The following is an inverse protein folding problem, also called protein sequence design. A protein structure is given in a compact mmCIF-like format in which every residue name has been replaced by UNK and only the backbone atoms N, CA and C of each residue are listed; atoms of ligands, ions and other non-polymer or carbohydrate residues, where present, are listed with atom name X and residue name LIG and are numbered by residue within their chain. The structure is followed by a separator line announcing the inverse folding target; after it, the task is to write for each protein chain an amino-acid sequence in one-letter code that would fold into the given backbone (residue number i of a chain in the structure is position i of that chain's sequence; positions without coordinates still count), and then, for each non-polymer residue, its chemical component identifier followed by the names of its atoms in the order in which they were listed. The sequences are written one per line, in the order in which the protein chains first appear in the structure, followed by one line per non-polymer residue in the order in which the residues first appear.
data_IF_437843945912
#
_entry.id   IF_437843945912
#
_cell.length_a   1.000
_cell.length_b   1.000
_cell.length_c   1.000
_cell.angle_alpha   90.00
_cell.angle_beta   90.00
_cell.angle_gamma   90.00
#
_symmetry.space_group_name_H-M   'P 1'
#
loop_
_entity.id
_entity.type
_entity.pdbx_description
1 polymer ?
#
# COMPACT_ATOMS: atom_id res chain seq x y z
N UNK A 1 8.25 -1.34 -13.05
CA UNK A 1 6.98 -0.71 -13.23
C UNK A 1 7.09 0.19 -11.72
N UNK A 2 6.51 1.29 -12.15
CA UNK A 2 7.04 2.49 -11.38
C UNK A 2 5.41 2.82 -10.27
N UNK A 3 4.27 2.03 -10.91
CA UNK A 3 2.57 3.46 -10.30
C UNK A 3 2.92 2.11 -9.24
N UNK A 4 2.05 3.02 -8.67
CA UNK A 4 1.33 2.60 -6.84
C UNK A 4 0.73 1.59 -6.47
N UNK A 5 0.23 0.83 -7.39
CA UNK A 5 0.14 -0.81 -7.25
C UNK A 5 1.08 -1.54 -7.26
N UNK A 6 2.22 -1.54 -8.04
CA UNK A 6 3.83 -2.39 -8.20
C UNK A 6 4.53 -1.98 -7.18
N UNK A 7 4.12 -0.69 -6.36
CA UNK A 7 4.58 -0.41 -5.12
C UNK A 7 4.25 -0.22 -3.83
N UNK A 8 2.76 -1.12 -3.35
CA UNK A 8 2.01 -1.38 -2.38
C UNK A 8 3.22 -2.19 -1.55
N UNK A 9 4.19 -2.70 -1.56
CA UNK A 9 4.62 -4.02 -0.91
C UNK A 9 5.74 -3.01 -0.07
N UNK A 10 6.29 -2.12 -1.36
CA UNK A 10 7.62 -1.55 -0.46
C UNK A 10 6.89 -0.34 0.39
N UNK A 11 5.76 0.37 -0.18
CA UNK A 11 4.75 1.26 0.32
C UNK A 11 4.64 0.43 1.95
N UNK A 12 4.57 -0.74 2.54
CA UNK A 12 4.27 -1.30 3.96
C UNK A 12 5.38 -1.04 4.39
N UNK A 13 6.75 -1.61 3.68
CA UNK A 13 8.12 -1.81 4.51
C UNK A 13 8.35 -0.53 4.61
N UNK A 14 8.36 0.79 4.04
CA UNK A 14 8.49 2.04 4.64
C UNK A 14 7.93 2.45 5.65
N UNK A 15 6.48 1.98 5.29
CA UNK A 15 5.57 3.04 6.92
C UNK A 15 5.85 2.33 7.61
N UNK A 16 6.17 0.93 7.99
CA UNK A 16 6.68 0.18 8.81
C UNK A 16 8.52 0.43 9.55
N UNK A 17 9.08 1.36 8.34
CA UNK A 17 10.12 2.15 9.39
C UNK A 17 10.55 3.38 9.47
N UNK A 18 9.22 4.27 9.08
CA UNK A 18 8.92 5.40 9.42
C UNK A 18 8.09 6.09 10.35
N UNK A 19 7.12 4.81 10.56
CA UNK A 19 6.31 5.10 11.93
C UNK A 19 6.22 4.09 12.73
N UNK A 20 6.72 4.31 14.02
CA UNK A 20 7.01 2.91 15.01
C UNK A 20 5.81 2.00 15.65
N UNK A 21 4.62 2.53 15.28
CA UNK A 21 3.12 2.28 15.62
C UNK A 21 2.98 1.66 14.53
N UNK A 22 3.57 1.87 13.41
CA UNK A 22 2.38 1.70 11.90
C UNK A 22 2.34 -0.15 11.70
N UNK A 23 3.45 -0.60 12.36
CA UNK A 23 3.49 -2.34 12.33
C UNK A 23 2.16 -2.81 13.50
N UNK A 24 1.55 -1.87 14.19
CA UNK A 24 0.48 -2.62 15.57
C UNK A 24 -0.54 -2.39 14.80
N UNK A 25 -0.96 -1.75 13.71
CA UNK A 25 -2.14 -1.57 12.56
C UNK A 25 -2.28 -2.69 11.92
N UNK A 26 -0.77 -3.35 11.42
CA UNK A 26 -1.48 -4.33 10.30
C UNK A 26 -1.88 -6.10 10.91
N UNK A 27 -2.79 -6.58 9.87
CA UNK A 27 -3.47 -8.03 10.11
C UNK A 27 -2.36 -8.92 10.51
N UNK A 28 -2.59 -9.92 10.87
CA UNK A 28 -1.34 -10.87 11.27
C UNK A 28 -0.42 -11.71 9.62
N UNK A 29 -1.61 -11.32 8.45
CA UNK A 29 -0.84 -11.97 7.16
C UNK A 29 0.04 -10.92 6.95
N UNK A 30 -0.24 -9.39 7.02
CA UNK A 30 0.05 -8.68 6.56
C UNK A 30 1.66 -8.34 7.67
N UNK A 31 1.61 -8.88 8.57
CA UNK A 31 2.81 -9.07 9.36
C UNK A 31 3.76 -10.29 8.98
N UNK A 32 3.61 -10.99 8.81
CA UNK A 32 3.85 -12.33 8.67
C UNK A 32 4.27 -12.40 6.55
N UNK A 33 3.68 -11.52 5.85
CA UNK A 33 4.33 -11.11 4.82
C UNK A 33 5.60 -9.84 5.20
N UNK A 34 5.49 -9.94 5.65
CA UNK A 34 6.03 -8.41 6.04
C UNK A 34 7.98 -8.43 6.03
N UNK A 35 7.70 -9.81 6.73
CA UNK A 35 8.74 -10.47 7.55
C UNK A 35 9.24 -11.55 6.40
N UNK A 36 8.89 -11.98 5.45
CA UNK A 36 9.04 -12.49 4.41
C UNK A 36 9.69 -11.26 2.61
N UNK A 37 9.26 -10.22 3.29
CA UNK A 37 9.33 -9.49 2.15
C UNK A 37 10.76 -7.89 2.79
N UNK A 38 11.68 -8.83 3.58
CA UNK A 38 12.47 -8.15 4.42
C UNK A 38 12.34 -7.10 5.12
N UNK A 39 11.00 -6.95 6.30
CA UNK A 39 10.97 -6.44 7.02
C UNK A 39 11.00 -4.77 6.77
N UNK A 40 10.96 -3.63 8.07
CA UNK A 40 10.91 -2.60 7.64
C UNK A 40 12.19 -2.15 6.81
N UNK A 41 12.09 -1.05 5.77
CA UNK A 41 13.49 -0.44 5.14
C UNK A 41 14.45 -0.10 5.29
N UNK A 42 15.99 -0.47 5.71
CA UNK A 42 17.00 0.33 5.78
C UNK A 42 16.91 2.09 5.09
N UNK A 43 18.10 2.40 5.79
CA UNK A 43 17.57 4.13 5.57
C UNK A 43 17.91 4.51 4.04
N UNK A 44 18.89 3.49 3.43
CA UNK A 44 19.32 3.33 1.92
C UNK A 44 18.14 2.78 0.83
N UNK A 45 17.49 2.22 1.36
CA UNK A 45 16.38 2.18 0.99
C UNK A 45 14.89 2.99 0.71
N UNK A 46 14.97 3.32 2.31
CA UNK A 46 14.15 4.79 2.70
C UNK A 46 14.72 5.69 0.80
N UNK A 47 15.52 5.99 1.14
CA UNK A 47 15.98 7.54 0.52
C UNK A 47 15.91 6.73 -1.76
N UNK A 48 16.00 5.46 -1.59
CA UNK A 48 15.50 5.03 -3.07
C UNK A 48 14.06 5.09 -3.46
N UNK A 49 13.21 4.70 -2.15
CA UNK A 49 12.25 4.61 -2.33
C UNK A 49 11.12 6.22 -2.78
N UNK A 50 11.59 7.55 -1.77
CA UNK A 50 11.47 8.33 -1.63
C UNK A 50 12.04 8.76 -3.33
N UNK A 51 12.62 8.42 -3.95
CA UNK A 51 12.94 9.18 -5.37
C UNK A 51 12.46 8.47 -6.47
N UNK A 52 11.27 7.87 -5.88
CA UNK A 52 10.15 6.82 -7.28
C UNK A 52 8.62 8.37 -7.21
N UNK A 53 8.97 8.64 -8.37
CA UNK A 53 7.55 9.61 -8.16
C UNK A 53 6.56 9.03 -7.79
N UNK A 54 6.11 8.06 -8.32
CA UNK A 54 4.67 7.52 -7.36
C UNK A 54 4.87 7.13 -5.67
N UNK A 55 5.96 7.52 -5.51
CA UNK A 55 6.08 6.96 -3.32
C UNK A 55 4.80 7.38 -3.18
N UNK A 56 4.64 8.76 -2.79
CA UNK A 56 3.55 8.98 -2.57
C UNK A 56 2.06 8.52 -2.61
N UNK A 57 1.61 8.25 -3.76
CA UNK A 57 0.38 7.69 -4.53
C UNK A 57 0.58 5.93 -3.72
N UNK A 58 1.51 5.13 -3.41
CA UNK A 58 2.20 3.97 -3.15
C UNK A 58 1.52 3.79 -1.60
N UNK A 59 2.41 4.72 -1.20
CA UNK A 59 1.80 5.26 0.92
C UNK A 59 0.68 5.39 0.92
N UNK A 60 -0.40 6.33 0.24
CA UNK A 60 -1.96 6.54 0.48
C UNK A 60 -2.50 5.03 -0.33
N UNK A 61 -2.18 4.61 -1.09
CA UNK A 61 -2.80 2.98 -1.65
C UNK A 61 -2.37 2.31 -0.56
N UNK A 62 -1.37 1.99 0.36
CA UNK A 62 -1.01 1.09 1.34
C UNK A 62 -2.26 1.17 2.40
N UNK A 63 -2.05 2.97 2.87
CA UNK A 63 -3.16 2.98 4.16
C UNK A 63 -4.49 2.43 3.96
N UNK A 64 -4.68 2.86 2.27
CA UNK A 64 -6.32 2.20 2.50
C UNK A 64 -6.27 0.91 2.22
N UNK A 65 -5.28 0.27 2.17
CA UNK A 65 -5.39 -1.63 1.40
C UNK A 65 -5.31 -2.05 3.05
N UNK A 66 -4.92 -1.47 4.31
CA UNK A 66 -4.59 -1.38 5.38
C UNK A 66 -5.98 -1.25 6.15
N UNK A 67 -6.73 -0.20 5.79
CA UNK A 67 -7.57 0.27 6.04
C UNK A 67 -8.72 -0.52 5.73
N UNK A 68 -9.00 -1.36 4.64
CA UNK A 68 -10.21 -1.72 3.93
C UNK A 68 -10.27 -3.24 4.74
N UNK A 69 -10.30 -3.68 5.73
CA UNK A 69 -10.32 -4.79 6.71
C UNK A 69 -11.73 -4.74 7.99
N UNK A 70 -12.61 -3.26 7.66
CA UNK A 70 -13.54 -3.42 8.54
C UNK A 70 -14.77 -4.13 8.20
N UNK A 71 -14.54 -5.21 8.77
CA UNK A 71 -16.37 -5.98 8.78
C UNK A 71 -17.78 -5.01 9.29
N UNK A 72 -18.55 -5.33 7.91
CA UNK A 72 -19.95 -5.01 7.68
C UNK A 72 -20.04 -3.39 6.95
N UNK A 73 -18.81 -2.61 6.72
CA UNK A 73 -18.70 -2.11 5.96
C UNK A 73 -19.59 -1.54 4.87
N UNK A 74 -20.39 -0.86 4.79
CA UNK A 74 -21.19 -0.78 3.44
C UNK A 74 -20.34 0.03 2.44
N UNK A 75 -19.77 -0.44 1.39
CA UNK A 75 -19.59 0.06 0.30
C UNK A 75 -20.10 -0.44 -1.08
N UNK A 76 -19.89 0.79 -2.03
CA UNK A 76 -20.46 0.24 -3.62
C UNK A 76 -20.07 -1.33 -4.09
N UNK A 77 -20.99 -1.21 -4.74
CA UNK A 77 -20.60 -2.94 -5.61
C UNK A 77 -19.51 -2.93 -6.59
N UNK A 78 -19.12 -3.31 -7.41
CA UNK A 78 -18.00 -3.62 -8.33
C UNK A 78 -18.65 -2.58 -9.42
N UNK A 79 -20.08 -3.05 -10.03
CA UNK A 79 -20.41 -2.23 -10.94
C UNK A 79 -20.45 -0.76 -10.99
N UNK A 80 -20.46 -0.33 -9.60
CA UNK A 80 -20.67 1.19 -9.39
C UNK A 80 -18.90 1.54 -10.41
N UNK A 81 -17.89 1.10 -10.27
CA UNK A 81 -16.50 1.37 -10.72
C UNK A 81 -16.39 1.00 -11.90
N UNK A 82 -17.32 0.35 -12.52
CA UNK A 82 -17.31 -0.20 -14.21
C UNK A 82 -16.68 0.72 -15.23
N UNK A 83 -17.47 1.72 -15.07
CA UNK A 83 -17.40 2.96 -15.94
C UNK A 83 -16.06 3.97 -15.49
N UNK A 84 -15.73 3.67 -14.01
CA UNK A 84 -14.51 4.39 -13.90
C UNK A 84 -13.38 3.75 -14.90
N UNK A 85 -13.10 2.39 -14.37
CA UNK A 85 -12.24 1.53 -14.37
C UNK A 85 -12.08 1.10 -15.86
N UNK A 86 -12.87 1.41 -17.38
CA UNK A 86 -12.74 1.99 -18.21
C UNK A 86 -12.54 2.73 -18.49
N UNK A 87 -12.73 4.23 -18.17
CA UNK A 87 -12.52 5.17 -18.42
C UNK A 87 -10.89 5.21 -18.59
N UNK A 88 -9.99 5.18 -17.31
CA UNK A 88 -8.35 4.47 -17.09
C UNK A 88 -7.99 3.47 -17.81
N UNK A 89 -8.58 2.54 -18.18
CA UNK A 89 -7.73 1.30 -18.85
C UNK A 89 -7.56 1.63 -20.42
N UNK A 90 -7.95 2.93 -20.59
CA UNK A 90 -7.27 3.43 -21.95
C UNK A 90 -6.37 4.36 -22.04
N UNK A 91 -5.61 4.72 -20.96
CA UNK A 91 -4.73 5.75 -20.68
C UNK A 91 -3.35 4.76 -20.89
#
# INVERSE_FOLDING_TARGET
MTGPIALHVRAKRYLCAMQADYIQGLSDGSVRSLELQGGPMSVTELRVFERNPASTNAVRLRRWDDGGKLEGLRVEPLSAYVELLQRVSFL
#
